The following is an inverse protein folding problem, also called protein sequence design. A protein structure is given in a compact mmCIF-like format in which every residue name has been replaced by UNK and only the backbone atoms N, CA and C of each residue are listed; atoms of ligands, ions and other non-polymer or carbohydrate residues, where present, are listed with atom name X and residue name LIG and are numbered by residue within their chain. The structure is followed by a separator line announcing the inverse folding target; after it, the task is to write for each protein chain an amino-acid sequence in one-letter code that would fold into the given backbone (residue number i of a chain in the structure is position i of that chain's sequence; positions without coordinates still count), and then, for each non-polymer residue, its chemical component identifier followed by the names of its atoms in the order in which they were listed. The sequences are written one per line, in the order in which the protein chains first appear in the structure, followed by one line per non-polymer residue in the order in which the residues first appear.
data_IF_481496272498
#
_entry.id   IF_481496272498
#
_cell.length_a   1.000
_cell.length_b   1.000
_cell.length_c   1.000
_cell.angle_alpha   90.00
_cell.angle_beta   90.00
_cell.angle_gamma   90.00
#
_symmetry.space_group_name_H-M   'P 1'
#
loop_
_entity.id
_entity.type
_entity.pdbx_description
1 polymer ?
#
# COMPACT_ATOMS: atom_id res chain seq x y z
N UNK A 1 -63.05 10.46 -75.41
CA UNK A 1 -62.90 9.48 -75.22
C UNK A 1 -61.18 8.83 -75.04
N UNK A 2 -60.71 8.71 -73.69
CA UNK A 2 -59.89 7.31 -73.74
C UNK A 2 -58.30 8.29 -73.81
N UNK A 3 -57.95 8.59 -72.75
CA UNK A 3 -56.96 8.33 -71.24
C UNK A 3 -55.76 8.03 -71.72
N UNK A 4 -54.68 8.10 -71.33
CA UNK A 4 -54.10 8.56 -70.09
C UNK A 4 -52.58 7.75 -70.26
N UNK A 5 -51.88 7.80 -69.69
CA UNK A 5 -50.24 7.65 -69.11
C UNK A 5 -49.75 8.43 -68.52
N UNK A 6 -49.19 7.62 -67.49
CA UNK A 6 -48.83 8.40 -66.21
C UNK A 6 -47.39 9.49 -66.10
N UNK A 7 -46.92 10.34 -66.43
CA UNK A 7 -45.75 10.35 -65.74
C UNK A 7 -45.92 11.43 -64.62
N UNK A 8 -45.81 10.79 -63.37
CA UNK A 8 -45.53 11.70 -62.27
C UNK A 8 -44.07 12.04 -62.36
N UNK A 9 -43.11 12.51 -62.65
CA UNK A 9 -42.09 13.57 -62.71
C UNK A 9 -42.41 14.40 -60.65
N UNK A 10 -41.70 13.89 -59.93
CA UNK A 10 -42.05 14.42 -58.62
C UNK A 10 -40.62 15.56 -58.91
N UNK A 11 -41.23 16.86 -59.50
CA UNK A 11 -40.49 17.93 -59.15
C UNK A 11 -40.05 18.03 -57.85
N UNK A 12 -38.98 17.68 -57.11
CA UNK A 12 -38.19 18.20 -56.14
C UNK A 12 -37.87 19.64 -56.26
N UNK A 13 -38.93 20.41 -55.59
CA UNK A 13 -38.82 21.73 -55.15
C UNK A 13 -37.74 22.12 -54.23
N UNK A 14 -36.52 22.40 -54.75
CA UNK A 14 -34.89 22.30 -53.91
C UNK A 14 -35.79 24.09 -53.74
N UNK A 15 -36.37 24.61 -52.78
CA UNK A 15 -36.31 25.65 -52.55
C UNK A 15 -34.81 26.20 -51.54
N UNK A 16 -34.22 27.05 -52.67
CA UNK A 16 -32.56 27.37 -52.22
C UNK A 16 -33.02 28.89 -51.01
N UNK A 17 -32.99 28.67 -50.01
CA UNK A 17 -32.88 29.74 -49.06
C UNK A 17 -30.91 30.11 -49.16
N UNK A 18 -30.85 31.43 -49.81
CA UNK A 18 -30.16 31.87 -50.09
C UNK A 18 -30.29 32.93 -49.37
N UNK A 19 -30.02 32.96 -48.25
CA UNK A 19 -29.66 34.44 -46.92
C UNK A 19 -28.79 33.95 -45.70
N UNK A 20 -27.82 35.41 -45.66
CA UNK A 20 -27.17 34.70 -44.99
C UNK A 20 -26.56 33.99 -43.93
N UNK A 21 -25.28 33.51 -44.49
CA UNK A 21 -24.14 32.62 -43.52
C UNK A 21 -23.84 31.63 -42.78
N UNK A 22 -24.40 30.35 -43.12
CA UNK A 22 -23.47 29.29 -42.60
C UNK A 22 -22.22 29.07 -42.73
N UNK A 23 -21.79 29.86 -41.98
CA UNK A 23 -20.78 29.86 -41.84
C UNK A 23 -20.52 28.24 -40.66
N UNK A 24 -20.07 27.29 -40.66
CA UNK A 24 -20.11 25.72 -39.98
C UNK A 24 -19.35 26.55 -38.90
N UNK A 25 -19.81 27.35 -37.76
CA UNK A 25 -19.29 27.72 -36.79
C UNK A 25 -18.07 26.71 -36.05
N UNK A 26 -16.45 26.33 -36.30
CA UNK A 26 -16.41 25.58 -35.58
C UNK A 26 -16.15 25.67 -34.27
N UNK A 27 -16.71 25.35 -33.54
CA UNK A 27 -16.73 25.46 -32.44
C UNK A 27 -15.26 25.18 -31.69
N UNK A 28 -14.39 26.23 -31.73
CA UNK A 28 -12.91 26.26 -31.10
C UNK A 28 -13.20 26.42 -29.68
N UNK A 29 -12.55 25.56 -28.92
CA UNK A 29 -12.79 25.07 -27.37
C UNK A 29 -11.20 25.35 -26.39
N UNK A 30 -10.10 25.83 -28.02
CA UNK A 30 -8.52 26.08 -27.61
C UNK A 30 -8.86 27.15 -26.31
N UNK A 31 -9.53 28.10 -26.25
CA UNK A 31 -9.40 29.19 -25.28
C UNK A 31 -9.53 28.57 -23.92
N UNK A 32 -10.96 27.97 -23.68
CA UNK A 32 -11.68 27.23 -22.59
C UNK A 32 -10.82 25.83 -22.03
N UNK A 33 -9.73 25.63 -22.97
CA UNK A 33 -8.59 24.33 -22.82
C UNK A 33 -7.31 25.32 -21.97
N UNK A 34 -6.97 26.36 -22.31
CA UNK A 34 -5.76 27.33 -22.13
C UNK A 34 -5.85 27.59 -20.72
N UNK A 35 -7.34 27.92 -20.66
CA UNK A 35 -7.69 28.68 -19.43
C UNK A 35 -7.95 27.70 -17.93
N UNK A 36 -8.10 26.44 -18.50
CA UNK A 36 -8.57 25.39 -17.62
C UNK A 36 -9.73 25.60 -17.31
N UNK A 37 -10.68 25.99 -18.27
CA UNK A 37 -11.75 26.32 -18.34
C UNK A 37 -13.05 25.56 -18.24
N UNK A 38 -13.70 24.98 -17.07
CA UNK A 38 -14.82 23.58 -17.20
C UNK A 38 -16.05 23.80 -18.07
N UNK A 39 -15.96 24.80 -18.45
CA UNK A 39 -17.33 25.14 -19.74
C UNK A 39 -16.43 25.08 -20.98
N UNK A 40 -15.27 24.44 -21.18
CA UNK A 40 -14.54 23.57 -21.59
C UNK A 40 -15.45 22.50 -22.19
N UNK A 41 -15.73 21.64 -21.19
CA UNK A 41 -16.95 20.33 -21.58
C UNK A 41 -17.90 20.23 -22.17
N UNK A 42 -18.23 21.52 -21.86
CA UNK A 42 -19.62 22.02 -23.04
C UNK A 42 -19.57 21.95 -24.23
N UNK A 43 -18.35 23.04 -24.15
CA UNK A 43 -18.23 23.24 -25.75
C UNK A 43 -17.80 21.90 -26.33
N UNK A 44 -16.77 20.68 -26.08
CA UNK A 44 -16.52 19.79 -26.60
C UNK A 44 -17.87 18.74 -26.91
N UNK A 45 -18.72 18.45 -25.90
CA UNK A 45 -19.89 17.81 -26.12
C UNK A 45 -20.84 18.96 -27.62
N UNK A 46 -20.74 19.94 -27.40
CA UNK A 46 -21.50 20.70 -28.67
C UNK A 46 -20.68 19.93 -30.19
N UNK A 47 -19.79 20.38 -29.96
CA UNK A 47 -18.43 20.02 -31.24
C UNK A 47 -18.81 18.68 -31.20
N UNK A 48 -18.51 17.98 -30.45
CA UNK A 48 -18.48 16.29 -31.28
C UNK A 48 -20.10 15.70 -31.47
N UNK A 49 -20.61 16.20 -30.86
CA UNK A 49 -22.35 15.81 -31.05
C UNK A 49 -22.37 14.89 -29.36
N UNK A 50 -21.74 14.98 -28.30
CA UNK A 50 -21.98 13.89 -27.48
C UNK A 50 -22.95 14.29 -26.51
N UNK A 51 -23.59 13.66 -25.84
CA UNK A 51 -24.87 13.40 -25.08
C UNK A 51 -24.33 13.50 -23.63
N UNK A 52 -25.62 13.65 -22.94
CA UNK A 52 -25.63 14.19 -21.24
C UNK A 52 -25.04 12.69 -20.71
N UNK A 53 -24.83 11.86 -20.94
CA UNK A 53 -24.06 10.23 -20.79
C UNK A 53 -22.76 10.26 -21.36
N UNK A 54 -22.25 10.89 -22.14
CA UNK A 54 -21.12 10.89 -22.61
C UNK A 54 -19.91 11.27 -21.86
N UNK A 55 -18.61 11.36 -22.01
CA UNK A 55 -17.49 11.50 -21.01
C UNK A 55 -17.22 13.06 -20.92
N UNK A 56 -17.76 14.04 -21.95
CA UNK A 56 -17.35 15.47 -21.66
C UNK A 56 -18.87 16.05 -20.70
N UNK A 57 -19.67 15.54 -20.35
CA UNK A 57 -20.91 15.84 -19.57
C UNK A 57 -20.88 14.67 -18.23
N UNK A 58 -20.90 13.56 -18.50
CA UNK A 58 -21.50 12.64 -17.68
C UNK A 58 -19.54 12.76 -16.32
N UNK A 59 -18.59 13.09 -16.84
CA UNK A 59 -17.33 12.62 -16.31
C UNK A 59 -16.57 14.01 -16.02
N UNK A 60 -16.17 14.61 -17.38
CA UNK A 60 -14.88 15.61 -17.36
C UNK A 60 -15.74 17.02 -17.05
N UNK A 61 -16.65 17.42 -17.29
CA UNK A 61 -17.36 18.62 -16.43
C UNK A 61 -17.68 18.44 -14.61
N UNK A 62 -18.56 16.95 -14.47
CA UNK A 62 -18.48 16.61 -13.00
C UNK A 62 -17.57 16.77 -12.69
N UNK A 63 -15.94 16.48 -12.30
CA UNK A 63 -15.16 16.39 -12.07
C UNK A 63 -13.91 17.50 -12.31
N UNK A 64 -14.43 18.48 -13.23
CA UNK A 64 -13.70 19.71 -13.27
C UNK A 64 -14.31 20.73 -12.40
N UNK A 65 -15.84 20.72 -12.33
CA UNK A 65 -16.68 21.27 -11.60
C UNK A 65 -16.08 21.05 -9.65
N UNK A 66 -16.12 20.10 -9.86
CA UNK A 66 -15.98 19.66 -8.01
C UNK A 66 -14.71 19.73 -7.76
N UNK A 67 -13.40 19.70 -8.51
CA UNK A 67 -12.13 20.18 -7.94
C UNK A 67 -12.51 21.32 -8.11
N UNK A 68 -12.76 22.06 -8.91
CA UNK A 68 -12.89 23.93 -8.31
C UNK A 68 -13.03 24.18 -7.59
N UNK A 69 -14.23 23.57 -6.63
CA UNK A 69 -15.57 23.31 -5.34
C UNK A 69 -14.65 23.49 -4.16
N UNK A 70 -14.12 22.45 -4.47
CA UNK A 70 -13.24 21.82 -2.83
C UNK A 70 -12.07 21.86 -3.18
N UNK A 71 -11.26 22.81 -4.09
CA UNK A 71 -9.96 23.24 -3.76
C UNK A 71 -9.27 23.39 -2.33
N UNK A 72 -10.37 24.42 -1.50
CA UNK A 72 -9.97 24.36 -0.34
C UNK A 72 -9.30 23.55 0.53
N UNK A 73 -10.11 22.30 0.44
CA UNK A 73 -9.32 21.04 1.18
C UNK A 73 -8.02 20.75 0.54
N UNK A 74 -7.49 21.05 -0.09
CA UNK A 74 -6.48 20.87 -1.21
C UNK A 74 -4.71 21.26 -0.11
N UNK A 75 -3.71 21.38 -0.33
CA UNK A 75 -2.73 21.80 0.50
C UNK A 75 -2.39 23.20 -0.87
N UNK A 76 -1.40 24.15 -1.05
CA UNK A 76 -1.06 24.92 -1.96
C UNK A 76 -0.87 24.20 -3.07
N UNK A 77 0.42 23.27 -2.89
CA UNK A 77 0.84 22.31 -3.56
C UNK A 77 -0.04 21.85 -4.29
N UNK A 78 -0.95 21.28 -3.26
CA UNK A 78 -2.35 20.44 -4.58
C UNK A 78 -3.61 21.49 -5.21
N UNK A 79 -3.89 22.57 -4.66
CA UNK A 79 -4.75 23.81 -5.60
C UNK A 79 -3.42 23.98 -6.31
N UNK A 80 -2.33 24.20 -6.61
CA UNK A 80 -1.43 24.51 -8.37
C UNK A 80 -1.93 23.39 -8.95
N UNK A 81 -1.51 22.11 -8.38
CA UNK A 81 -1.50 21.04 -8.93
C UNK A 81 -2.93 20.80 -10.12
N UNK A 82 -4.30 21.15 -9.30
CA UNK A 82 -5.76 20.96 -9.68
C UNK A 82 -5.49 21.77 -11.37
N UNK A 83 -5.15 23.27 -10.91
CA UNK A 83 -5.12 24.36 -11.78
C UNK A 83 -4.19 24.11 -13.04
N UNK A 84 -2.73 23.31 -12.76
CA UNK A 84 -2.23 22.51 -14.16
C UNK A 84 -2.92 21.99 -14.71
N UNK A 85 -3.10 20.75 -14.01
CA UNK A 85 -3.54 19.56 -14.38
C UNK A 85 -4.67 19.63 -15.22
N UNK A 86 -6.14 20.77 -14.98
CA UNK A 86 -6.96 20.94 -15.92
C UNK A 86 -6.59 21.08 -16.93
N UNK A 87 -5.89 22.44 -17.00
CA UNK A 87 -5.13 22.97 -18.41
C UNK A 87 -4.31 21.80 -19.49
N UNK A 88 -3.67 20.85 -18.49
CA UNK A 88 -2.84 19.81 -19.63
C UNK A 88 -3.70 19.52 -20.30
N UNK A 89 -4.83 18.58 -19.44
CA UNK A 89 -6.08 17.45 -20.00
C UNK A 89 -6.56 18.45 -21.18
N UNK A 90 -7.28 19.33 -20.91
CA UNK A 90 -7.59 19.88 -21.73
C UNK A 90 -6.79 20.24 -23.24
N UNK A 91 -5.57 20.71 -23.17
CA UNK A 91 -4.86 21.55 -24.00
C UNK A 91 -4.19 20.07 -24.75
N UNK A 92 -4.01 18.75 -24.07
CA UNK A 92 -3.91 17.63 -24.83
C UNK A 92 -4.91 17.22 -25.99
N UNK A 93 -6.52 17.55 -25.34
CA UNK A 93 -7.31 17.06 -25.94
C UNK A 93 -7.15 18.09 -27.53
N UNK A 94 -7.46 19.70 -27.39
CA UNK A 94 -7.41 20.19 -28.22
C UNK A 94 -6.08 20.20 -29.76
N UNK A 95 -5.21 19.89 -29.00
CA UNK A 95 -3.70 19.58 -29.55
C UNK A 95 -3.39 18.44 -30.22
N UNK A 96 -4.79 17.49 -30.11
CA UNK A 96 -4.52 16.44 -30.59
C UNK A 96 -4.96 16.24 -31.98
N UNK A 97 -4.46 15.10 -32.61
CA UNK A 97 -4.78 14.75 -34.32
C UNK A 97 -6.79 14.90 -34.16
N UNK A 98 -7.23 13.96 -33.19
CA UNK A 98 -8.68 13.86 -33.12
C UNK A 98 -9.55 14.76 -32.71
N UNK A 99 -9.13 15.97 -32.23
CA UNK A 99 -9.66 17.37 -32.10
C UNK A 99 -10.08 17.58 -33.47
N UNK A 100 -9.61 17.77 -34.60
CA UNK A 100 -10.17 17.91 -35.79
C UNK A 100 -10.31 17.45 -36.88
N UNK A 101 -10.56 15.86 -36.61
CA UNK A 101 -10.97 14.72 -37.24
C UNK A 101 -12.54 14.79 -36.73
N UNK A 102 -13.21 15.32 -37.94
CA UNK A 102 -14.50 15.29 -37.88
C UNK A 102 -15.60 13.74 -37.88
N UNK A 103 -14.61 12.94 -37.64
CA UNK A 103 -15.48 11.07 -37.62
C UNK A 103 -15.34 10.91 -36.31
N UNK A 104 -14.22 11.42 -35.31
CA UNK A 104 -14.16 11.14 -34.13
C UNK A 104 -15.44 10.90 -32.87
N UNK A 105 -15.79 10.25 -32.67
CA UNK A 105 -16.96 9.46 -31.84
C UNK A 105 -16.22 9.74 -30.53
N UNK A 106 -17.75 10.25 -29.76
CA UNK A 106 -17.41 10.04 -28.16
C UNK A 106 -16.89 9.44 -27.31
N UNK A 107 -16.72 7.94 -27.85
CA UNK A 107 -16.10 6.51 -27.07
C UNK A 107 -14.33 6.99 -27.38
N UNK A 108 -14.54 7.91 -28.39
CA UNK A 108 -12.66 7.50 -29.11
C UNK A 108 -11.81 8.88 -28.32
N UNK A 109 -13.09 9.76 -27.93
CA UNK A 109 -12.58 11.56 -27.15
C UNK A 109 -12.42 10.48 -25.44
N UNK A 110 -13.31 9.98 -25.47
CA UNK A 110 -13.21 9.60 -23.70
C UNK A 110 -12.06 8.34 -23.83
N UNK A 111 -11.91 7.67 -24.47
CA UNK A 111 -10.75 6.70 -24.56
C UNK A 111 -9.14 7.19 -24.56
N UNK A 112 -9.20 8.82 -25.12
CA UNK A 112 -7.97 9.39 -25.35
C UNK A 112 -8.11 10.49 -24.67
N UNK A 113 -9.30 10.96 -23.79
CA UNK A 113 -9.22 12.25 -22.58
C UNK A 113 -8.61 11.33 -21.44
N UNK A 114 -8.87 9.65 -21.01
CA UNK A 114 -8.46 9.08 -20.07
C UNK A 114 -6.90 8.74 -20.00
N UNK A 115 -7.02 8.53 -21.49
CA UNK A 115 -5.14 7.96 -21.54
C UNK A 115 -3.91 8.89 -21.42
N UNK A 116 -4.81 10.44 -21.31
CA UNK A 116 -3.98 11.50 -21.57
C UNK A 116 -3.89 12.16 -19.99
N UNK A 117 -4.44 11.41 -18.79
CA UNK A 117 -4.06 11.40 -17.37
C UNK A 117 -3.44 11.31 -16.64
N UNK A 118 -2.93 10.01 -17.14
CA UNK A 118 -1.03 9.68 -16.13
C UNK A 118 -0.18 10.57 -16.41
N UNK A 119 -0.38 11.24 -17.55
CA UNK A 119 1.08 12.11 -18.37
C UNK A 119 0.96 13.06 -17.68
N UNK A 120 -0.42 14.16 -17.35
CA UNK A 120 -0.87 15.16 -17.27
C UNK A 120 -0.35 15.41 -15.18
N UNK A 121 -1.04 14.38 -14.99
CA UNK A 121 -0.60 14.49 -13.81
C UNK A 121 0.76 14.47 -12.62
N UNK A 122 1.61 13.45 -13.76
CA UNK A 122 2.92 13.30 -13.38
C UNK A 122 3.58 14.90 -13.29
N UNK A 123 3.38 14.83 -14.65
CA UNK A 123 4.38 16.54 -14.97
C UNK A 123 4.17 17.78 -13.99
N UNK A 124 2.36 17.77 -13.94
CA UNK A 124 2.29 18.59 -12.96
C UNK A 124 2.64 18.36 -11.30
N UNK A 125 3.15 17.40 -10.44
CA UNK A 125 3.86 17.14 -9.50
C UNK A 125 2.61 16.58 -8.73
N UNK A 126 1.91 15.69 -9.42
CA UNK A 126 1.01 14.44 -8.67
C UNK A 126 1.98 13.67 -7.85
N UNK A 127 3.29 13.19 -7.99
CA UNK A 127 3.70 12.42 -7.14
C UNK A 127 4.81 13.41 -5.89
N UNK A 128 4.35 14.57 -5.95
CA UNK A 128 5.14 15.43 -4.84
C UNK A 128 4.12 16.59 -4.40
N UNK A 129 3.48 16.75 -4.88
CA UNK A 129 2.54 17.66 -4.45
C UNK A 129 0.84 17.22 -3.93
N UNK A 130 0.77 15.88 -4.72
CA UNK A 130 -0.33 15.26 -4.13
C UNK A 130 -0.17 13.76 -3.28
N UNK A 131 0.61 12.93 -3.82
CA UNK A 131 0.48 12.10 -3.52
C UNK A 131 1.28 11.81 -2.31
N UNK A 132 2.92 12.98 -2.01
CA UNK A 132 3.49 13.01 -0.79
C UNK A 132 3.05 14.49 -0.09
N UNK A 133 2.07 14.42 0.03
CA UNK A 133 0.94 15.86 0.48
C UNK A 133 1.34 15.48 2.39
N UNK A 134 1.57 16.95 2.95
CA UNK A 134 1.62 16.27 4.75
C UNK A 134 0.51 15.41 5.07
N UNK A 135 0.26 14.48 6.18
CA UNK A 135 -0.71 13.62 6.26
C UNK A 135 -1.61 13.42 5.86
N UNK A 136 -1.24 12.98 4.60
CA UNK A 136 -1.81 12.95 2.87
C UNK A 136 -3.64 13.68 2.95
N UNK A 137 -2.98 14.67 3.33
CA UNK A 137 -4.21 15.89 3.45
C UNK A 137 -4.45 15.73 1.85
N UNK A 138 -4.16 15.57 0.72
CA UNK A 138 -4.60 15.84 -0.69
C UNK A 138 -5.29 14.52 -1.02
N UNK A 139 -4.93 13.67 -0.36
CA UNK A 139 -5.46 11.92 -0.97
C UNK A 139 -6.73 11.80 0.11
N UNK A 140 -6.63 12.64 1.10
CA UNK A 140 -8.21 12.54 2.00
C UNK A 140 -9.28 12.96 0.88
N UNK A 141 -8.53 14.14 0.93
CA UNK A 141 -9.72 15.26 0.18
C UNK A 141 -9.90 14.64 -1.03
N UNK A 142 -9.19 13.66 -1.84
CA UNK A 142 -9.76 13.26 -2.61
C UNK A 142 -10.46 12.28 -2.79
N UNK A 143 -10.13 11.22 -1.85
CA UNK A 143 -11.50 10.62 -1.12
C UNK A 143 -12.45 10.66 -1.11
N UNK A 144 -12.51 11.88 0.27
CA UNK A 144 -13.69 12.51 0.57
C UNK A 144 -14.63 13.59 0.17
N UNK A 145 -13.92 14.50 -0.59
CA UNK A 145 -14.54 15.05 -1.33
C UNK A 145 -14.91 15.31 -2.60
N UNK A 146 -13.90 14.54 -3.75
CA UNK A 146 -13.83 14.44 -4.73
C UNK A 146 -14.46 13.37 -5.16
N UNK A 147 -14.63 12.26 -4.72
CA UNK A 147 -15.02 10.57 -5.49
C UNK A 147 -15.96 10.34 -3.76
N UNK A 148 -17.12 10.91 -3.71
CA UNK A 148 -17.88 10.60 -2.87
C UNK A 148 -18.77 9.76 -2.65
N UNK A 149 -18.87 9.19 -4.10
CA UNK A 149 -20.19 8.11 -4.77
C UNK A 149 -19.69 7.34 -5.38
N UNK A 150 -19.95 5.80 -5.69
CA UNK A 150 -19.69 4.86 -6.69
C UNK A 150 -19.09 4.84 -8.02
N UNK A 151 -18.46 6.76 -8.37
CA UNK A 151 -17.72 6.81 -9.22
C UNK A 151 -15.91 6.40 -9.13
N UNK A 152 -15.97 5.95 -7.71
CA UNK A 152 -14.76 5.23 -7.90
C UNK A 152 -14.50 3.73 -8.45
N UNK A 153 -15.71 3.22 -8.79
CA UNK A 153 -15.86 1.85 -9.64
C UNK A 153 -16.32 1.79 -10.78
N UNK A 154 -15.65 2.93 -11.52
CA UNK A 154 -15.21 2.86 -13.40
C UNK A 154 -14.08 2.15 -13.17
N UNK A 155 -14.12 1.37 -14.34
CA UNK A 155 -13.06 0.57 -14.72
C UNK A 155 -11.72 1.51 -15.50
N UNK A 156 -11.85 2.54 -15.85
CA UNK A 156 -11.04 3.64 -16.25
C UNK A 156 -10.68 4.39 -15.25
N UNK A 157 -11.59 4.85 -14.56
CA UNK A 157 -10.79 5.94 -13.28
C UNK A 157 -9.83 5.31 -11.99
N UNK A 158 -10.29 3.72 -12.06
CA UNK A 158 -9.18 2.90 -11.05
C UNK A 158 -8.03 2.60 -12.15
N UNK A 159 -8.05 2.20 -13.38
CA UNK A 159 -7.10 2.02 -14.41
C UNK A 159 -6.16 3.07 -14.63
N UNK A 160 -6.61 4.54 -14.09
CA UNK A 160 -6.12 5.98 -14.00
C UNK A 160 -5.11 6.09 -12.60
N UNK A 161 -5.74 6.11 -11.92
CA UNK A 161 -5.35 6.13 -10.58
C UNK A 161 -3.85 4.81 -10.11
N UNK A 162 -4.36 3.80 -10.88
CA UNK A 162 -3.14 2.40 -10.59
C UNK A 162 -1.82 3.26 -11.70
N UNK A 163 -2.09 3.53 -12.74
CA UNK A 163 -1.16 3.76 -13.49
C UNK A 163 -0.35 5.40 -13.38
N UNK A 164 -0.78 6.40 -12.95
CA UNK A 164 -0.24 7.10 -12.26
C UNK A 164 0.39 7.16 -11.05
N UNK A 165 0.47 6.44 -10.14
CA UNK A 165 0.70 6.01 -8.88
C UNK A 165 2.10 5.16 -9.37
N UNK A 166 1.77 4.22 -9.96
CA UNK A 166 2.53 3.23 -10.25
C UNK A 166 3.99 3.80 -11.34
N UNK A 167 3.85 5.00 -12.23
CA UNK A 167 4.69 5.78 -12.69
C UNK A 167 5.43 6.55 -11.87
N UNK A 168 5.21 7.02 -10.58
CA UNK A 168 6.07 7.66 -9.41
C UNK A 168 7.27 6.96 -8.82
N UNK A 169 7.87 6.03 -9.23
CA UNK A 169 8.69 4.95 -9.11
C UNK A 169 10.15 4.93 -8.37
N UNK A 170 10.60 6.60 -8.87
CA UNK A 170 11.34 6.91 -8.29
C UNK A 170 11.82 7.53 -6.77
N UNK A 171 10.44 7.77 -6.35
CA UNK A 171 10.39 7.97 -4.66
C UNK A 171 9.70 6.71 -4.15
N UNK A 172 9.27 5.59 -4.43
CA UNK A 172 8.86 4.34 -3.20
C UNK A 172 8.77 4.76 -1.85
N UNK A 173 10.42 4.21 -1.82
CA UNK A 173 10.73 4.38 -0.59
C UNK A 173 10.42 5.77 0.25
N UNK A 174 10.65 6.63 -0.36
CA UNK A 174 10.07 8.05 0.46
C UNK A 174 8.98 7.72 0.95
N UNK A 175 7.99 7.71 -0.22
CA UNK A 175 6.65 7.32 -0.03
C UNK A 175 6.01 6.38 1.13
N UNK A 176 6.75 5.41 1.45
CA UNK A 176 6.23 4.36 2.65
C UNK A 176 6.95 4.83 3.57
N UNK A 177 8.25 5.62 3.56
CA UNK A 177 8.71 5.71 4.81
C UNK A 177 8.50 7.07 5.38
N UNK A 178 8.20 8.26 4.52
CA UNK A 178 7.95 8.89 5.61
C UNK A 178 6.78 9.92 6.03
N UNK A 179 5.47 8.97 5.32
CA UNK A 179 3.99 9.78 6.15
C UNK A 179 2.66 8.63 6.66
N UNK A 180 2.55 7.83 5.85
CA UNK A 180 1.53 6.47 6.36
C UNK A 180 2.11 5.91 7.42
N UNK A 181 3.57 5.38 7.51
CA UNK A 181 4.02 4.57 8.55
C UNK A 181 4.32 5.29 10.03
N UNK A 182 4.81 6.71 9.71
CA UNK A 182 5.37 7.32 10.79
C UNK A 182 4.35 7.63 11.80
N UNK A 183 2.64 7.30 11.80
CA UNK A 183 1.73 7.34 12.60
C UNK A 183 1.22 5.79 12.35
N UNK A 184 2.04 4.67 12.54
CA UNK A 184 1.90 3.42 12.68
C UNK A 184 2.05 3.17 14.11
N UNK A 185 0.71 2.36 14.94
CA UNK A 185 1.15 1.96 15.95
C UNK A 185 1.59 0.52 16.23
N UNK A 186 3.04 0.88 15.61
CA UNK A 186 4.22 -0.31 16.11
C UNK A 186 4.16 -0.64 17.52
N UNK A 187 4.50 0.76 18.09
CA UNK A 187 4.66 0.37 19.80
C UNK A 187 3.34 -0.44 20.51
N UNK A 188 1.87 -0.48 19.57
CA UNK A 188 1.35 -1.52 19.93
C UNK A 188 1.29 -2.69 19.25
N UNK A 189 2.07 -3.59 18.69
CA UNK A 189 2.74 -4.60 18.00
C UNK A 189 1.46 -4.46 17.06
N UNK A 190 1.02 -3.72 16.36
CA UNK A 190 0.47 -3.43 14.73
C UNK A 190 1.50 -3.48 13.26
N UNK A 191 1.46 -4.87 12.91
CA UNK A 191 2.39 -4.76 11.46
C UNK A 191 2.34 -3.19 10.81
N UNK A 192 3.33 -3.16 9.90
CA UNK A 192 3.13 -2.02 8.78
C UNK A 192 2.91 -2.96 7.20
N UNK A 193 1.72 -2.79 6.74
CA UNK A 193 1.59 -3.67 5.23
C UNK A 193 1.68 -3.07 4.63
N UNK A 194 2.94 -3.10 3.29
CA UNK A 194 2.63 -2.78 1.82
C UNK A 194 2.06 -3.68 0.94
N UNK A 195 1.12 -3.43 -0.14
CA UNK A 195 0.79 -3.98 -1.04
C UNK A 195 1.41 -2.89 -2.35
N UNK A 196 1.97 -3.98 -2.92
CA UNK A 196 2.81 -3.17 -4.51
C UNK A 196 1.72 -4.41 -5.79
N UNK A 197 1.08 -2.91 -6.51
CA UNK A 197 0.30 -3.54 -7.74
C UNK A 197 1.10 -2.88 -8.80
N UNK A 198 1.12 -4.27 -9.72
CA UNK A 198 1.86 -4.07 -10.90
C UNK A 198 0.96 -4.44 -12.55
N UNK A 199 1.23 -4.31 -13.24
CA UNK A 199 1.13 -4.61 -14.53
C UNK A 199 1.70 -4.81 -15.56
N UNK A 200 3.33 -4.43 -15.58
CA UNK A 200 4.05 -4.48 -15.87
C UNK A 200 5.85 -4.89 -15.43
N UNK A 201 6.68 -4.67 -16.08
CA UNK A 201 7.90 -4.83 -15.86
C UNK A 201 8.50 -3.24 -15.31
N UNK A 202 9.62 -3.10 -14.41
CA UNK A 202 9.87 -2.45 -14.29
C UNK A 202 11.25 -1.97 -14.96
N UNK A 203 11.42 -0.56 -15.63
CA UNK A 203 12.24 0.32 -16.32
C UNK A 203 13.60 0.41 -15.55
N UNK A 204 13.68 0.32 -14.20
CA UNK A 204 15.12 -0.04 -13.56
C UNK A 204 15.15 -1.06 -12.33
N UNK A 205 15.26 -2.35 -13.08
CA UNK A 205 14.99 -3.57 -11.58
C UNK A 205 15.81 -3.49 -10.93
N UNK A 206 17.32 -2.84 -11.27
CA UNK A 206 18.18 -2.08 -9.44
C UNK A 206 17.51 -1.50 -9.15
N UNK A 207 17.13 -1.22 -9.22
CA UNK A 207 16.38 0.64 -8.05
C UNK A 207 14.73 -0.07 -7.53
N UNK A 208 14.13 -0.56 -8.24
CA UNK A 208 13.18 -1.84 -7.67
C UNK A 208 13.68 -2.54 -6.52
N UNK A 209 14.83 -2.97 -6.58
CA UNK A 209 15.23 -4.30 -5.57
C UNK A 209 15.81 -3.49 -4.01
N UNK A 210 16.35 -2.30 -4.80
CA UNK A 210 17.35 -1.45 -3.44
C UNK A 210 15.83 -0.77 -2.67
N UNK A 211 15.11 0.30 -3.33
CA UNK A 211 13.51 0.44 -3.06
C UNK A 211 12.80 -0.32 -2.12
N UNK A 212 12.43 -2.02 -2.52
CA UNK A 212 12.27 -2.76 -1.70
C UNK A 212 12.83 -3.34 -0.42
N UNK A 213 14.24 -3.16 -0.22
CA UNK A 213 15.03 -3.73 0.57
C UNK A 213 14.90 -2.22 1.73
N UNK A 214 14.94 -1.17 1.05
CA UNK A 214 14.53 -0.11 2.32
C UNK A 214 13.39 -0.15 2.87
N UNK A 215 12.24 -0.78 2.21
CA UNK A 215 11.06 -0.89 2.83
C UNK A 215 11.03 -2.36 3.85
N UNK A 216 11.43 -3.11 3.25
CA UNK A 216 11.85 -4.22 4.45
C UNK A 216 12.85 -4.55 5.36
N UNK A 217 14.31 -3.12 5.22
CA UNK A 217 14.97 -2.71 6.70
C UNK A 217 13.83 -1.87 7.72
N UNK A 218 13.18 -1.01 6.96
CA UNK A 218 12.17 -0.67 7.98
C UNK A 218 10.99 -1.84 8.55
N UNK A 219 11.28 -2.72 8.27
CA UNK A 219 10.04 -3.67 9.23
C UNK A 219 8.48 -3.41 8.34
N UNK A 220 8.68 -2.96 7.35
CA UNK A 220 7.44 -2.81 6.17
C UNK A 220 7.38 -4.27 5.71
N UNK A 221 6.05 -5.16 5.73
CA UNK A 221 5.75 -6.35 4.96
C UNK A 221 5.09 -6.09 4.14
N UNK A 222 5.68 -6.48 3.03
CA UNK A 222 5.46 -6.37 1.32
C UNK A 222 4.48 -7.61 1.00
N UNK A 223 3.68 -7.54 0.14
CA UNK A 223 2.87 -7.96 -0.67
C UNK A 223 2.73 -7.41 -2.06
N UNK A 224 2.90 -8.50 -3.31
CA UNK A 224 3.45 -8.08 -4.73
C UNK A 224 2.21 -8.50 -5.21
N UNK A 225 1.22 -8.05 -6.13
CA UNK A 225 0.42 -8.30 -7.09
C UNK A 225 0.61 -8.00 -8.49
N UNK A 226 0.86 -8.76 -9.32
CA UNK A 226 0.65 -8.71 -10.86
C UNK A 226 -0.15 -9.07 -11.70
N UNK A 227 -0.63 -8.26 -12.08
CA UNK A 227 -2.12 -8.07 -13.19
C UNK A 227 -1.75 -8.26 -14.79
N UNK A 228 -2.46 -9.35 -15.04
CA UNK A 228 -2.06 -9.68 -16.50
C UNK A 228 -0.40 -10.62 -17.08
N UNK A 229 -0.30 -10.35 -18.24
CA UNK A 229 0.82 -10.84 -18.61
C UNK A 229 1.83 -10.38 -18.74
N UNK A 230 1.92 -9.02 -18.52
CA UNK A 230 3.25 -8.40 -19.14
C UNK A 230 4.20 -7.91 -17.92
N UNK A 231 3.86 -8.69 -16.96
CA UNK A 231 4.48 -9.16 -15.46
C UNK A 231 6.19 -9.58 -15.61
N UNK A 232 7.01 -9.42 -14.80
CA UNK A 232 8.10 -10.17 -14.67
C UNK A 232 7.84 -10.98 -13.16
N UNK A 233 7.75 -12.18 -12.41
CA UNK A 233 7.80 -12.86 -12.00
C UNK A 233 8.98 -12.22 -10.73
N UNK A 234 10.06 -12.77 -11.70
CA UNK A 234 11.40 -12.54 -10.35
C UNK A 234 11.42 -11.24 -9.87
N UNK A 235 10.49 -9.99 -10.50
CA UNK A 235 10.57 -8.56 -10.08
C UNK A 235 9.77 -8.41 -8.89
N UNK A 236 8.67 -9.54 -9.19
CA UNK A 236 7.18 -9.25 -7.78
C UNK A 236 7.82 -9.85 -6.69
N UNK A 237 8.43 -10.96 -6.71
CA UNK A 237 9.77 -11.93 -5.57
C UNK A 237 10.20 -11.19 -5.29
N UNK A 238 10.56 -10.68 -5.60
CA UNK A 238 11.69 -9.52 -4.85
C UNK A 238 11.55 -8.39 -4.33
N UNK A 239 10.24 -7.87 -4.65
CA UNK A 239 9.64 -6.58 -4.32
C UNK A 239 8.92 -7.44 -3.05
N UNK A 240 8.22 -8.56 -2.80
CA UNK A 240 7.88 -9.06 -1.74
C UNK A 240 8.32 -9.67 -0.71
N UNK A 241 8.06 -9.53 0.92
CA UNK A 241 9.10 -9.80 1.92
C UNK A 241 8.90 -11.30 2.24
N UNK A 242 7.96 -12.24 1.74
CA UNK A 242 8.40 -13.84 2.07
C UNK A 242 9.01 -14.58 0.54
N UNK A 243 8.97 -13.45 -0.26
CA UNK A 243 9.27 -14.22 -1.96
C UNK A 243 8.05 -14.20 -2.73
N UNK A 244 8.23 -15.63 -3.18
CA UNK A 244 6.79 -16.43 -3.80
C UNK A 244 5.71 -16.10 -2.96
N UNK A 245 6.02 -16.40 -1.82
CA UNK A 245 4.01 -16.75 -0.43
C UNK A 245 3.60 -15.72 -0.36
N UNK A 246 4.57 -13.87 -0.91
CA UNK A 246 3.73 -12.94 -1.04
C UNK A 246 3.56 -12.34 -2.28
N UNK A 247 3.58 -13.12 -3.44
CA UNK A 247 3.55 -13.03 -4.77
C UNK A 247 1.77 -13.89 -5.12
N UNK A 248 0.73 -12.36 -5.80
CA UNK A 248 0.01 -12.91 -6.31
C UNK A 248 -0.61 -12.25 -7.98
N UNK A 249 -0.68 -13.44 -8.74
CA UNK A 249 -1.00 -13.00 -10.05
C UNK A 249 -2.38 -13.12 -9.98
N UNK A 250 -2.80 -11.48 -11.02
CA UNK A 250 -4.12 -11.46 -11.21
C UNK A 250 -4.38 -11.97 -12.23
N UNK A 251 -5.84 -12.25 -13.47
CA UNK A 251 -5.83 -11.96 -14.63
C UNK A 251 -5.87 -10.76 -15.35
N UNK A 252 -6.60 -9.79 -14.93
CA UNK A 252 -6.75 -8.39 -15.48
C UNK A 252 -7.90 -7.60 -14.25
N UNK A 253 -7.99 -6.46 -14.86
CA UNK A 253 -8.68 -5.43 -14.11
C UNK A 253 -9.79 -5.26 -13.79
N UNK A 254 -10.81 -6.43 -13.94
CA UNK A 254 -12.07 -7.02 -13.79
C UNK A 254 -12.30 -6.59 -12.49
N UNK A 255 -14.14 -6.42 -12.16
CA UNK A 255 -14.50 -6.31 -10.69
C UNK A 255 -14.22 -7.52 -9.74
N UNK A 256 -14.53 -8.84 -10.93
CA UNK A 256 -14.20 -10.10 -10.06
C UNK A 256 -12.78 -10.25 -10.01
N UNK A 257 -11.47 -9.58 -10.90
CA UNK A 257 -10.57 -10.34 -10.42
C UNK A 257 -9.75 -9.02 -9.38
N UNK A 258 -10.26 -7.92 -8.80
CA UNK A 258 -10.01 -6.87 -7.86
C UNK A 258 -10.38 -7.20 -6.70
N UNK A 259 -11.71 -8.08 -7.11
CA UNK A 259 -12.32 -8.64 -5.61
C UNK A 259 -12.06 -9.89 -5.14
N UNK A 260 -10.98 -10.76 -6.26
CA UNK A 260 -10.04 -11.68 -5.44
C UNK A 260 -8.58 -10.54 -4.92
N UNK A 261 -8.04 -10.05 -5.34
CA UNK A 261 -7.02 -9.03 -4.78
C UNK A 261 -7.55 -8.60 -3.17
N UNK A 262 -8.58 -7.84 -2.98
CA UNK A 262 -8.95 -7.53 -1.72
C UNK A 262 -9.03 -8.94 -0.77
N UNK A 263 -9.95 -9.75 -1.43
CA UNK A 263 -9.75 -10.48 -0.42
C UNK A 263 -8.22 -11.19 0.06
N UNK A 264 -7.77 -11.52 -0.75
CA UNK A 264 -6.30 -12.26 -0.17
C UNK A 264 -5.56 -11.03 0.25
N UNK A 265 -5.28 -9.59 0.25
CA UNK A 265 -5.22 -8.75 1.24
C UNK A 265 -5.61 -8.29 2.32
N UNK A 266 -7.25 -8.92 2.60
CA UNK A 266 -7.67 -8.80 3.88
C UNK A 266 -7.05 -9.95 4.80
N UNK A 267 -6.90 -11.33 4.02
CA UNK A 267 -6.99 -12.63 4.84
C UNK A 267 -5.34 -12.29 4.90
N UNK A 268 -4.41 -11.88 3.99
CA UNK A 268 -3.08 -11.66 4.41
C UNK A 268 -2.44 -10.79 5.69
N UNK A 269 -3.31 -9.76 5.12
CA UNK A 269 -2.41 -8.51 6.60
C UNK A 269 -3.14 -9.11 7.68
N UNK A 270 -4.35 -9.68 8.03
CA UNK A 270 -4.85 -10.26 9.23
C UNK A 270 -3.54 -11.16 9.74
N UNK A 271 -2.84 -12.10 9.12
CA UNK A 271 -2.25 -12.94 9.23
C UNK A 271 -0.62 -12.58 9.26
N UNK A 272 -0.29 -11.33 9.29
CA UNK A 272 1.08 -10.38 8.84
C UNK A 272 1.55 -10.03 10.84
N UNK A 273 2.89 -10.88 10.99
CA UNK A 273 2.98 -10.87 12.43
C UNK A 273 3.57 -9.34 11.81
N UNK A 274 4.22 -8.72 13.24
CA UNK A 274 4.70 -7.32 13.39
C UNK A 274 6.24 -7.66 13.36
N UNK A 275 7.41 -7.06 12.94
CA UNK A 275 8.75 -7.61 13.11
C UNK A 275 9.23 -6.48 13.80
N UNK A 276 9.66 -7.06 14.62
CA UNK A 276 10.44 -5.92 16.07
C UNK A 276 11.85 -6.67 16.49
N UNK A 277 12.44 -5.72 17.22
CA UNK A 277 13.56 -5.76 17.28
C UNK A 277 13.72 -5.81 18.40
N UNK A 278 14.84 -6.94 19.65
CA UNK A 278 15.02 -7.04 20.88
C UNK A 278 14.68 -5.94 21.51
N UNK A 279 14.04 -5.80 22.59
CA UNK A 279 14.35 -4.60 23.51
C UNK A 279 13.25 -3.41 23.16
N UNK A 280 12.27 -3.57 22.19
CA UNK A 280 11.53 -3.05 21.80
C UNK A 280 10.58 -3.30 22.90
N UNK A 281 9.72 -2.22 23.69
CA UNK A 281 8.35 -2.41 24.18
C UNK A 281 7.02 -2.30 23.18
N UNK A 282 6.49 -2.91 23.80
CA UNK A 282 5.02 -3.29 23.12
C UNK A 282 3.89 -2.93 24.18
N UNK A 283 2.63 -2.38 23.91
CA UNK A 283 1.51 -1.91 24.78
C UNK A 283 0.51 -1.92 24.19
N UNK A 284 -0.29 -2.82 24.84
CA UNK A 284 -1.57 -3.07 23.80
C UNK A 284 -2.96 -3.37 24.98
N UNK A 285 -3.94 -3.59 24.36
CA UNK A 285 -5.59 -4.17 24.64
C UNK A 285 -5.75 -5.05 24.08
N UNK A 286 -6.18 -6.42 24.18
CA UNK A 286 -6.63 -7.01 23.11
C UNK A 286 -7.67 -7.66 23.63
N UNK A 287 -9.17 -7.65 22.85
CA UNK A 287 -10.42 -8.39 23.03
C UNK A 287 -9.79 -9.96 23.14
N UNK A 288 -11.42 -10.71 23.77
CA UNK A 288 -11.49 -11.81 23.89
C UNK A 288 -11.13 -12.79 22.52
N UNK A 289 -9.89 -13.44 22.56
CA UNK A 289 -10.01 -14.66 21.15
C UNK A 289 -9.29 -13.75 20.45
N UNK A 290 -8.77 -12.44 20.21
CA UNK A 290 -8.10 -11.48 19.27
C UNK A 290 -6.55 -12.33 19.51
N UNK A 291 -5.75 -12.22 18.35
CA UNK A 291 -4.52 -12.45 18.89
C UNK A 291 -3.18 -11.27 18.11
N UNK A 292 -2.40 -11.25 18.65
CA UNK A 292 -1.15 -10.42 18.49
C UNK A 292 -0.26 -11.19 17.78
N UNK A 293 -0.19 -11.06 16.55
CA UNK A 293 1.54 -11.86 15.60
C UNK A 293 2.36 -11.10 15.87
N UNK A 294 3.56 -11.44 16.67
CA UNK A 294 4.97 -10.52 16.11
C UNK A 294 6.07 -11.66 16.08
N UNK A 295 7.00 -10.98 15.05
CA UNK A 295 8.32 -11.84 14.73
C UNK A 295 9.85 -11.19 15.08
N UNK A 296 10.70 -11.76 16.04
CA UNK A 296 11.77 -11.49 16.06
C UNK A 296 12.87 -11.90 15.67
N UNK A 297 14.10 -11.53 14.93
CA UNK A 297 14.86 -12.55 15.01
C UNK A 297 15.44 -12.94 16.43
N UNK A 298 15.42 -14.51 16.21
CA UNK A 298 15.67 -15.18 17.31
C UNK A 298 17.32 -14.98 17.90
N UNK A 299 17.68 -14.41 18.50
CA UNK A 299 19.72 -14.08 19.31
C UNK A 299 20.02 -15.64 19.48
N UNK A 300 21.37 -15.99 19.37
CA UNK A 300 22.00 -16.96 19.36
C UNK A 300 22.21 -17.69 20.88
N UNK A 301 22.48 -16.20 21.69
CA UNK A 301 22.08 -16.65 23.10
C UNK A 301 20.76 -17.05 23.55
N UNK A 302 19.73 -17.13 22.95
CA UNK A 302 18.05 -16.96 23.66
C UNK A 302 17.67 -15.53 23.80
N UNK A 303 16.46 -15.52 24.12
CA UNK A 303 15.79 -14.20 24.42
C UNK A 303 14.60 -14.60 25.38
N UNK A 304 14.90 -13.52 26.46
CA UNK A 304 13.39 -13.73 27.80
C UNK A 304 12.20 -12.50 26.96
N UNK A 305 10.75 -13.32 27.38
CA UNK A 305 10.09 -12.61 27.43
C UNK A 305 9.74 -11.83 28.39
N UNK A 306 9.16 -11.10 28.95
CA UNK A 306 9.13 -10.19 29.82
C UNK A 306 7.40 -9.61 29.98
N UNK A 307 6.13 -10.12 30.50
CA UNK A 307 4.67 -9.66 29.89
C UNK A 307 4.23 -9.12 30.77
N UNK A 308 4.64 -7.80 30.85
CA UNK A 308 3.45 -7.00 32.37
C UNK A 308 2.05 -6.96 31.89
N UNK A 309 1.28 -7.74 32.88
CA UNK A 309 -0.11 -7.90 32.56
C UNK A 309 -0.85 -7.06 33.66
N UNK A 310 -1.74 -6.18 33.32
CA UNK A 310 -2.67 -4.89 33.81
C UNK A 310 -4.10 -5.30 34.27
N UNK A 311 -4.52 -6.38 33.05
CA UNK A 311 -5.99 -6.44 32.65
C UNK A 311 -6.42 -7.60 31.95
N UNK A 312 -6.91 -8.86 32.33
CA UNK A 312 -7.45 -10.19 31.64
C UNK A 312 -6.09 -11.22 32.10
N UNK A 313 -5.86 -11.97 31.37
CA UNK A 313 -5.31 -13.28 31.00
C UNK A 313 -4.82 -13.64 29.59
N UNK A 314 -4.00 -14.02 29.46
CA UNK A 314 -2.98 -14.05 27.99
C UNK A 314 -2.12 -15.14 28.29
N UNK A 315 -2.42 -15.53 26.55
CA UNK A 315 -1.37 -17.07 26.58
C UNK A 315 -0.20 -16.77 25.34
N UNK A 316 0.76 -16.57 25.58
CA UNK A 316 2.21 -16.45 24.65
C UNK A 316 2.22 -17.66 24.23
N UNK A 317 1.92 -18.28 22.57
CA UNK A 317 2.41 -19.00 22.14
C UNK A 317 3.57 -18.90 20.66
N UNK A 318 4.41 -19.20 21.23
CA UNK A 318 5.42 -19.55 20.20
C UNK A 318 6.07 -20.60 19.25
N UNK A 319 7.11 -19.99 18.43
CA UNK A 319 7.32 -21.34 17.25
C UNK A 319 8.24 -20.57 16.40
N UNK A 320 9.45 -21.68 15.63
CA UNK A 320 10.50 -21.51 15.07
C UNK A 320 10.00 -21.79 13.71
N UNK A 321 9.42 -21.93 13.63
CA UNK A 321 8.65 -22.89 11.75
C UNK A 321 7.57 -22.31 11.18
N UNK A 322 6.44 -21.80 12.43
CA UNK A 322 5.46 -21.28 11.71
C UNK A 322 5.19 -19.76 12.37
N UNK A 323 4.59 -19.30 11.18
CA UNK A 323 4.79 -17.79 11.59
C UNK A 323 3.52 -17.25 12.13
N UNK A 324 2.14 -18.30 12.14
CA UNK A 324 1.21 -17.84 12.77
C UNK A 324 1.12 -19.04 14.01
N UNK A 325 1.55 -19.36 15.23
CA UNK A 325 1.30 -20.58 16.05
C UNK A 325 -0.13 -20.30 16.46
N UNK A 326 -0.67 -21.41 16.88
CA UNK A 326 -1.97 -21.87 17.75
C UNK A 326 -1.62 -22.85 18.27
N UNK A 327 -2.99 -23.40 18.82
CA UNK A 327 -3.05 -24.43 19.88
C UNK A 327 -1.84 -26.02 19.67
N UNK A 328 -2.27 -26.33 18.04
CA UNK A 328 -1.58 -27.07 17.58
C UNK A 328 -0.37 -27.28 16.58
N UNK A 329 0.27 -25.64 16.46
CA UNK A 329 1.05 -25.16 15.99
C UNK A 329 2.74 -24.98 16.44
N UNK A 330 2.20 -24.88 17.51
CA UNK A 330 3.23 -23.93 18.79
C UNK A 330 4.54 -25.64 19.07
N UNK A 331 5.21 -24.80 19.46
CA UNK A 331 6.69 -25.87 19.80
C UNK A 331 6.69 -25.21 21.62
N UNK A 332 6.35 -24.32 21.85
CA UNK A 332 5.77 -23.67 23.28
C UNK A 332 4.65 -23.06 23.58
N UNK A 333 4.58 -22.58 24.58
CA UNK A 333 3.40 -22.14 25.19
C UNK A 333 3.54 -21.69 26.79
N UNK A 334 3.19 -20.61 26.89
CA UNK A 334 3.39 -19.88 28.14
C UNK A 334 1.78 -19.05 28.32
N UNK A 335 0.98 -19.46 29.92
CA UNK A 335 -0.33 -18.51 30.46
C UNK A 335 0.25 -17.66 31.88
N UNK A 336 -0.56 -16.60 31.20
CA UNK A 336 -0.36 -15.72 32.62
C UNK A 336 -0.59 -16.55 33.95
N UNK A 337 -1.65 -17.41 33.88
CA UNK A 337 -2.78 -17.73 35.33
C UNK A 337 -3.02 -16.83 36.19
N UNK A 338 -3.11 -15.40 36.05
CA UNK A 338 -3.54 -14.58 36.84
C UNK A 338 -1.81 -13.83 37.69
N UNK A 339 -1.36 -14.09 36.99
CA UNK A 339 0.53 -13.06 36.86
C UNK A 339 1.03 -12.64 35.48
N UNK A 340 2.20 -11.97 35.63
CA UNK A 340 2.69 -11.68 35.03
C UNK A 340 3.39 -12.65 34.15
N UNK A 341 4.13 -12.52 33.13
CA UNK A 341 5.17 -13.48 32.38
C UNK A 341 6.65 -13.32 32.22
N UNK A 342 7.62 -14.17 32.96
CA UNK A 342 8.92 -14.17 32.86
C UNK A 342 9.12 -15.25 32.32
N UNK A 343 9.52 -15.08 31.05
CA UNK A 343 10.06 -16.77 29.82
C UNK A 343 11.17 -16.17 29.41
N UNK A 344 12.13 -17.39 30.09
CA UNK A 344 13.51 -17.60 28.71
C UNK A 344 13.25 -18.39 27.70
N UNK A 345 13.11 -18.00 26.68
CA UNK A 345 13.42 -18.82 24.94
C UNK A 345 14.89 -19.22 24.93
N UNK A 346 14.96 -20.68 25.43
CA UNK A 346 16.60 -21.01 25.18
C UNK A 346 16.77 -21.34 23.89
N UNK A 347 18.42 -21.03 23.76
CA UNK A 347 18.85 -22.06 21.92
C UNK A 347 18.45 -23.52 21.92
N UNK A 348 18.33 -23.91 22.50
CA UNK A 348 18.67 -25.66 23.67
C UNK A 348 16.75 -25.72 22.75
N UNK A 349 15.57 -25.04 23.10
CA UNK A 349 14.77 -25.46 22.93
C UNK A 349 13.97 -25.00 21.35
N UNK A 350 14.96 -23.57 20.55
CA UNK A 350 15.21 -23.89 19.33
C UNK A 350 15.70 -25.34 18.21
N UNK A 351 17.09 -25.45 19.11
CA UNK A 351 17.08 -26.52 18.04
C UNK A 351 16.43 -27.45 18.24
N UNK A 352 16.13 -28.01 19.82
CA UNK A 352 14.81 -29.07 19.20
C UNK A 352 13.76 -28.98 18.66
N UNK A 353 12.94 -27.89 18.70
CA UNK A 353 11.94 -27.68 17.52
C UNK A 353 12.08 -27.62 16.01
N UNK A 354 13.81 -27.17 15.34
CA UNK A 354 13.78 -27.61 14.36
C UNK A 354 14.57 -28.78 13.92
N UNK A 355 15.10 -29.79 14.56
CA UNK A 355 15.88 -30.89 14.19
C UNK A 355 14.98 -31.76 14.05
N UNK A 356 15.06 -32.41 12.67
CA UNK A 356 14.01 -33.20 11.62
C UNK A 356 14.63 -34.64 12.58
N UNK A 357 15.60 -34.95 12.86
CA UNK A 357 16.19 -35.91 13.81
C UNK A 357 14.95 -36.87 14.84
N UNK A 358 13.85 -37.08 14.58
CA UNK A 358 13.05 -37.94 15.13
C UNK A 358 12.67 -39.69 14.19
N UNK A 359 13.23 -40.39 15.15
CA UNK A 359 12.39 -41.60 14.06
C UNK A 359 11.50 -41.86 15.21
N UNK A 360 10.56 -40.78 15.58
CA UNK A 360 9.61 -40.98 16.29
C UNK A 360 8.08 -40.52 15.60
N UNK A 361 7.82 -40.98 14.29
CA UNK A 361 6.52 -40.80 14.37
C UNK A 361 5.15 -39.99 13.76
N UNK A 362 6.26 -38.68 14.35
CA UNK A 362 5.30 -37.16 14.51
C UNK A 362 5.68 -36.40 13.31
N UNK A 363 4.30 -36.16 12.46
CA UNK A 363 4.28 -35.63 11.26
C UNK A 363 4.84 -34.34 10.83
N UNK A 364 5.77 -34.34 9.75
CA UNK A 364 6.10 -33.49 9.37
C UNK A 364 5.12 -32.17 9.23
N UNK A 365 5.99 -30.86 9.85
CA UNK A 365 5.07 -29.96 9.47
C UNK A 365 5.38 -29.23 7.95
N UNK A 366 4.96 -28.16 7.59
CA UNK A 366 5.15 -27.92 6.09
C UNK A 366 6.81 -26.48 6.52
N UNK A 367 7.75 -27.19 6.18
CA UNK A 367 8.85 -25.70 6.59
C UNK A 367 8.55 -24.81 5.57
N UNK A 368 8.93 -23.59 6.20
CA UNK A 368 9.69 -22.52 5.22
C UNK A 368 11.19 -22.82 4.93
N UNK A 369 11.62 -22.37 4.19
CA UNK A 369 13.40 -22.51 3.89
C UNK A 369 14.41 -22.06 5.15
N UNK A 370 14.60 -22.90 5.69
CA UNK A 370 16.09 -22.47 6.93
C UNK A 370 17.42 -22.01 6.18
N UNK A 371 17.66 -20.47 6.96
CA UNK A 371 19.01 -20.37 6.27
C UNK A 371 19.62 -21.59 6.83
N UNK A 372 21.11 -21.53 5.57
CA UNK A 372 21.86 -22.68 6.07
C UNK A 372 22.97 -22.26 7.25
N UNK A 373 22.99 -21.32 7.86
CA UNK A 373 24.04 -20.77 8.91
C UNK A 373 22.97 -20.51 10.14
N UNK A 374 23.47 -20.82 11.10
CA UNK A 374 22.23 -20.20 12.55
C UNK A 374 22.48 -19.33 13.27
N UNK A 375 22.60 -18.17 12.34
CA UNK A 375 22.87 -16.73 12.61
C UNK A 375 21.76 -16.52 11.92
N UNK A 376 20.38 -15.90 11.74
CA UNK A 376 18.97 -15.40 11.51
C UNK A 376 18.03 -16.39 11.52
N UNK A 377 17.83 -16.98 12.76
CA UNK A 377 16.59 -17.92 12.63
C UNK A 377 15.85 -16.97 13.45
N UNK A 378 14.17 -17.15 12.87
CA UNK A 378 13.26 -16.64 13.91
C UNK A 378 12.16 -17.25 14.98
N UNK A 379 12.12 -16.43 15.65
CA UNK A 379 11.00 -16.72 16.44
C UNK A 379 9.60 -16.05 16.51
N UNK A 380 8.40 -16.69 16.26
CA UNK A 380 7.53 -16.27 16.13
C UNK A 380 5.93 -16.51 17.34
N UNK A 381 5.82 -15.56 18.01
CA UNK A 381 4.76 -15.03 18.88
C UNK A 381 3.24 -14.34 18.38
N UNK A 382 2.79 -15.66 18.97
CA UNK A 382 0.72 -15.69 19.20
C UNK A 382 0.72 -15.17 20.62
N UNK A 383 0.35 -13.70 21.11
CA UNK A 383 -0.40 -13.65 22.03
C UNK A 383 -1.95 -13.33 21.82
N UNK A 384 -2.67 -14.06 23.29
CA UNK A 384 -4.01 -14.39 22.73
C UNK A 384 -4.45 -13.57 23.92
N UNK A 385 -5.38 -13.00 23.82
CA UNK A 385 -6.21 -12.63 24.65
C UNK A 385 -7.22 -13.40 25.39
N UNK A 386 -7.36 -14.55 26.45
CA UNK A 386 -8.60 -15.10 27.63
C UNK A 386 -9.84 -13.97 27.78
N UNK A 387 -9.42 -13.00 28.44
CA UNK A 387 -10.89 -12.28 29.04
C UNK A 387 -11.63 -11.25 28.00
N UNK A 388 -12.09 -10.53 28.49
CA UNK A 388 -12.77 -10.05 27.48
C UNK A 388 -11.77 -8.38 26.96
N UNK A 389 -11.54 -8.11 27.57
CA UNK A 389 -10.33 -7.06 27.50
C UNK A 389 -8.91 -7.70 28.49
N UNK A 390 -7.95 -7.80 27.71
CA UNK A 390 -6.08 -8.17 28.22
C UNK A 390 -5.27 -7.10 27.81
N UNK A 391 -5.03 -6.30 28.80
CA UNK A 391 -4.21 -5.54 28.60
C UNK A 391 -2.81 -5.57 29.43
N UNK A 392 -1.40 -5.40 28.26
CA UNK A 392 -0.36 -6.02 28.97
C UNK A 392 0.82 -4.94 28.28
N UNK A 393 1.89 -5.29 28.64
CA UNK A 393 2.99 -4.49 28.38
C UNK A 393 4.39 -5.69 28.08
N UNK A 394 4.49 -5.99 27.18
CA UNK A 394 5.60 -6.98 26.43
C UNK A 394 6.96 -5.70 25.92
N UNK A 395 8.04 -6.46 26.75
CA UNK A 395 9.44 -5.95 26.59
C UNK A 395 10.14 -7.36 26.41
N UNK A 396 11.40 -7.42 25.49
CA UNK A 396 12.48 -8.42 25.53
C UNK A 396 13.60 -7.83 25.45
N UNK A 397 14.35 -9.03 26.14
CA UNK A 397 15.65 -8.90 26.52
C UNK A 397 16.42 -10.57 25.84
N UNK A 398 17.95 -9.95 25.50
CA UNK A 398 18.74 -11.11 25.25
C UNK A 398 19.22 -11.71 26.14
N UNK A 399 19.33 -12.88 26.02
CA UNK A 399 19.72 -13.88 26.88
C UNK A 399 18.34 -14.42 28.36
N UNK A 400 19.11 -15.06 29.21
CA UNK A 400 18.10 -15.52 30.15
C UNK A 400 18.34 -14.50 31.06
N UNK A 401 16.89 -13.38 31.42
CA UNK A 401 17.01 -12.90 32.77
C UNK A 401 15.77 -12.89 33.85
N UNK A 402 15.20 -14.29 33.83
CA UNK A 402 14.24 -14.69 34.78
C UNK A 402 14.78 -14.71 36.17
N UNK A 403 16.13 -14.80 36.09
CA UNK A 403 16.14 -14.82 37.83
C UNK A 403 17.02 -13.77 38.18
N UNK A 404 16.23 -12.90 39.79
CA UNK A 404 16.56 -12.24 40.75
C UNK A 404 17.58 -12.66 41.34
N UNK A 405 19.12 -12.58 41.46
CA UNK A 405 20.01 -13.14 42.30
C UNK A 405 19.59 -13.02 43.30
N UNK A 406 19.24 -13.76 44.27
CA UNK A 406 19.33 -13.33 45.83
C UNK A 406 20.82 -13.04 46.31
N UNK A 407 20.30 -11.56 46.71
CA UNK A 407 21.43 -10.93 47.49
C UNK A 407 22.06 -11.43 48.16
N UNK A 408 23.15 -12.43 48.28
CA UNK A 408 24.01 -13.12 49.28
C UNK A 408 24.67 -11.59 49.85
N UNK A 409 24.61 -10.88 50.71
CA UNK A 409 25.21 -9.70 51.07
C UNK A 409 26.73 -9.58 50.77
N UNK A 410 27.13 -8.97 49.86
CA UNK A 410 29.26 -8.76 50.12
C UNK A 410 28.43 -7.29 49.75
N UNK A 411 28.99 -6.30 50.19
CA UNK A 411 29.31 -5.06 50.41
C UNK A 411 29.35 -4.50 48.76
N UNK A 412 28.62 -3.08 48.72
CA UNK A 412 28.90 -2.02 47.54
C UNK A 412 30.34 -1.25 47.24
N UNK A 413 31.30 -2.15 47.60
CA UNK A 413 32.35 -1.43 47.49
C UNK A 413 33.23 -2.17 46.18
N UNK A 414 32.63 -3.23 45.97
CA UNK A 414 33.34 -4.22 44.72
C UNK A 414 33.19 -3.69 42.96
N UNK A 415 31.89 -3.18 42.99
CA UNK A 415 31.65 -2.62 42.01
C UNK A 415 32.00 -1.20 41.27
N UNK A 416 32.85 -0.16 42.32
CA UNK A 416 32.74 0.75 41.56
C UNK A 416 34.65 0.95 41.18
N UNK A 417 34.90 -0.20 42.01
CA UNK A 417 36.53 -0.38 41.55
C UNK A 417 36.97 -1.01 40.33
N UNK A 418 36.19 -1.83 40.04
CA UNK A 418 36.09 -2.31 37.98
C UNK A 418 35.58 -1.41 37.16
N UNK A 419 34.72 -0.30 37.48
CA UNK A 419 34.92 0.82 36.28
C UNK A 419 35.71 1.74 36.46
N UNK A 420 36.33 2.05 37.45
CA UNK A 420 37.63 3.02 37.47
C UNK A 420 38.81 2.61 36.79
N UNK A 421 39.31 0.94 37.28
CA UNK A 421 40.51 0.52 36.22
C UNK A 421 40.14 0.23 35.00
N UNK A 422 38.69 0.07 34.10
CA UNK A 422 38.34 -0.05 32.62
C UNK A 422 38.58 1.56 32.05
N UNK A 423 37.81 2.45 33.28
CA UNK A 423 38.11 4.17 32.94
C UNK A 423 39.74 4.47 32.80
N UNK A 424 40.64 4.26 33.17
CA UNK A 424 42.02 4.58 33.28
C UNK A 424 42.49 3.64 32.14
N UNK A 425 42.08 2.26 31.97
CA UNK A 425 42.87 1.81 31.15
C UNK A 425 42.68 2.13 29.76
N UNK A 426 41.39 2.89 29.33
CA UNK A 426 40.73 3.42 28.40
C UNK A 426 41.65 4.56 27.85
N UNK A 427 41.82 5.43 28.71
CA UNK A 427 43.08 6.64 28.63
C UNK A 427 44.40 6.74 28.37
N UNK A 428 45.05 5.39 28.43
CA UNK A 428 46.47 5.44 28.52
C UNK A 428 46.26 4.46 26.63
N UNK A 429 45.28 4.71 26.25
CA UNK A 429 45.46 4.05 24.50
C UNK A 429 45.60 5.35 23.36
N UNK A 430 45.66 6.08 24.41
CA UNK A 430 44.87 7.20 23.28
C UNK A 430 46.30 7.93 22.96
N UNK A 431 46.95 8.30 23.53
CA UNK A 431 48.22 8.73 23.16
C UNK A 431 49.91 7.77 22.90
N UNK A 432 50.05 6.56 22.27
CA UNK A 432 51.12 6.33 21.87
C UNK A 432 50.65 5.78 20.11
#
# INVERSE_FOLDING_TARGET
MISGFPTIAAAVVILLCITDQCTAQTTNCSALASNGDCSFYDCLSTKFQCTANDYPLAYGRKHCLRYASESSCFSTGGQAWITNVSRCLMQSIVNSALYNDVNTTCDQLETFAFESHPRCYIDNGFCTDILLSDQCQNLVCIGNEIFTDRDFYTKQAIDQITRTAASCSSRISTFLLDAPFATARVSEGIPRVAAVLTDGRSNDPSATVQAAQAVHNDGIYVYSFGIGNRISYEELVAIASTGQGNVFNVSGFSSSDFGGVLRQLQVSTCSTPTILETGMEIATTLPKGSSRLLQYEFPSMGMTLKVDITVGNLVVRGSFSVQNPNELTQDFSVMSNGNDIDYFISPELMRQSTNNDNNDGRRTKRQAPMPTNGTGANVYLSIVGLNDDNTFVLNTTFGDTTESFPSSGTSVLGSMVLMIVALLCFFLFIWI
#
